data_IF_169052873695
#
_entry.id   IF_169052873695
#
_cell.length_a   1.000
_cell.length_b   1.000
_cell.length_c   1.000
_cell.angle_alpha   90.00
_cell.angle_beta   90.00
_cell.angle_gamma   90.00
#
_symmetry.space_group_name_H-M   'P 1'
#
loop_
_entity.id
_entity.type
_entity.pdbx_description
1 polymer ?
#
# COMPACT_ATOMS: atom_id res chain seq x y z
N UNK A 1 -33.93 43.23 10.72
CA UNK A 1 -33.54 43.32 9.34
C UNK A 1 -32.19 42.57 8.90
N UNK A 2 -32.51 41.53 8.35
CA UNK A 2 -31.13 40.61 7.61
C UNK A 2 -31.66 39.29 7.31
N UNK A 3 -32.52 39.28 6.15
CA UNK A 3 -32.93 38.47 5.12
C UNK A 3 -32.15 38.41 3.78
N UNK A 4 -31.64 37.77 3.44
CA UNK A 4 -31.45 37.99 1.84
C UNK A 4 -30.17 37.59 1.50
N UNK A 5 -29.41 36.53 1.48
CA UNK A 5 -28.23 36.44 0.56
C UNK A 5 -28.71 34.54 0.54
N UNK A 6 -29.44 34.39 -0.18
CA UNK A 6 -29.63 32.64 -0.26
C UNK A 6 -30.21 31.99 -1.25
N UNK A 7 -30.35 32.83 -2.64
CA UNK A 7 -30.78 32.70 -4.02
C UNK A 7 -29.87 32.82 -5.23
N UNK A 8 -28.40 32.78 -5.16
CA UNK A 8 -27.87 32.98 -6.11
C UNK A 8 -27.27 32.01 -6.95
N UNK A 9 -27.19 30.45 -6.41
CA UNK A 9 -26.46 29.65 -6.37
C UNK A 9 -27.56 28.27 -7.20
N UNK A 10 -28.92 28.38 -7.49
CA UNK A 10 -29.46 27.49 -7.58
C UNK A 10 -29.87 27.40 -9.72
N UNK A 11 -30.02 28.64 -9.75
CA UNK A 11 -30.32 28.89 -11.75
C UNK A 11 -29.83 28.30 -12.69
N UNK A 12 -28.66 27.78 -12.73
CA UNK A 12 -27.63 27.20 -13.92
C UNK A 12 -27.67 25.54 -14.14
N UNK A 13 -28.73 25.23 -13.36
CA UNK A 13 -28.72 23.78 -12.99
C UNK A 13 -29.43 22.56 -13.94
N UNK A 14 -30.67 23.49 -14.74
CA UNK A 14 -31.87 23.00 -15.31
C UNK A 14 -32.07 22.81 -17.46
N UNK A 15 -30.74 22.70 -17.89
CA UNK A 15 -30.96 22.07 -19.04
C UNK A 15 -29.17 21.57 -19.34
N UNK A 16 -29.46 20.31 -19.42
CA UNK A 16 -28.58 19.15 -20.39
C UNK A 16 -28.16 18.12 -18.92
N UNK A 17 -29.35 17.41 -19.09
CA UNK A 17 -28.88 16.68 -18.21
C UNK A 17 -28.96 15.06 -19.34
N UNK A 18 -29.14 15.18 -20.58
CA UNK A 18 -28.41 14.52 -21.48
C UNK A 18 -27.00 14.73 -22.24
N UNK A 19 -26.43 13.93 -22.28
CA UNK A 19 -24.83 14.27 -22.75
C UNK A 19 -23.46 15.41 -22.20
N UNK A 20 -23.32 15.62 -20.70
CA UNK A 20 -21.86 15.69 -20.61
C UNK A 20 -20.86 14.75 -21.20
N UNK A 21 -20.14 15.63 -21.62
CA UNK A 21 -19.14 15.03 -21.82
C UNK A 21 -17.87 14.34 -20.95
N UNK A 22 -16.94 13.18 -20.91
CA UNK A 22 -16.51 12.45 -19.49
C UNK A 22 -15.58 13.60 -19.49
N UNK A 23 -14.73 14.99 -20.18
CA UNK A 23 -13.84 15.50 -19.76
C UNK A 23 -14.73 17.01 -19.28
N UNK A 24 -16.08 17.46 -19.22
CA UNK A 24 -17.02 17.74 -18.22
C UNK A 24 -17.03 17.63 -17.03
N UNK A 25 -17.55 16.35 -17.36
CA UNK A 25 -17.71 14.99 -15.73
C UNK A 25 -16.25 15.32 -15.36
N UNK A 26 -15.29 15.03 -15.32
CA UNK A 26 -13.98 14.83 -15.01
C UNK A 26 -13.70 16.31 -14.46
N UNK A 27 -13.85 17.75 -15.52
CA UNK A 27 -13.82 18.66 -14.49
C UNK A 27 -14.52 19.33 -13.29
N UNK A 28 -15.76 18.78 -13.17
CA UNK A 28 -16.74 19.48 -12.28
C UNK A 28 -16.17 18.23 -10.81
N UNK A 29 -15.85 17.19 -11.15
CA UNK A 29 -15.81 16.32 -10.35
C UNK A 29 -14.18 16.63 -9.33
N UNK A 30 -12.75 17.44 -10.37
CA UNK A 30 -11.80 17.60 -9.83
C UNK A 30 -12.19 18.81 -8.75
N UNK A 31 -13.05 19.97 -8.85
CA UNK A 31 -13.58 20.85 -8.37
C UNK A 31 -14.65 21.22 -7.58
N UNK A 32 -15.42 19.98 -7.12
CA UNK A 32 -16.73 20.17 -6.35
C UNK A 32 -15.90 19.62 -5.12
N UNK A 33 -16.82 19.94 -3.98
CA UNK A 33 -16.67 19.82 -2.86
C UNK A 33 -17.62 19.03 -2.31
N UNK A 34 -18.48 18.36 -2.77
CA UNK A 34 -19.55 17.45 -2.48
C UNK A 34 -19.19 16.28 -3.44
N UNK A 35 -18.32 15.51 -3.99
CA UNK A 35 -17.99 14.72 -5.70
C UNK A 35 -18.96 13.71 -5.02
N UNK A 36 -19.49 12.68 -4.23
CA UNK A 36 -20.45 12.00 -3.84
C UNK A 36 -21.68 12.37 -3.83
N UNK A 37 -22.07 13.64 -3.80
CA UNK A 37 -23.79 14.02 -4.24
C UNK A 37 -23.64 14.41 -5.40
N UNK A 38 -22.82 15.36 -6.27
CA UNK A 38 -22.77 15.53 -7.46
C UNK A 38 -22.98 14.33 -8.15
N UNK A 39 -22.54 13.09 -7.69
CA UNK A 39 -22.13 11.54 -8.73
C UNK A 39 -23.86 11.06 -8.45
N UNK A 40 -24.10 10.69 -7.37
CA UNK A 40 -25.44 10.46 -6.57
C UNK A 40 -26.89 11.10 -7.37
N UNK A 41 -26.98 12.63 -7.47
CA UNK A 41 -27.64 13.30 -7.43
C UNK A 41 -28.01 14.23 -8.82
N UNK A 42 -26.54 14.49 -9.53
CA UNK A 42 -26.80 15.29 -10.48
C UNK A 42 -26.97 14.27 -12.14
N UNK A 43 -25.62 13.19 -11.59
CA UNK A 43 -25.17 12.68 -12.39
C UNK A 43 -25.73 11.23 -12.70
N UNK A 44 -26.83 10.63 -11.74
CA UNK A 44 -27.11 9.82 -11.17
C UNK A 44 -26.59 8.66 -12.18
N UNK A 45 -25.31 8.62 -11.87
CA UNK A 45 -24.16 7.47 -12.20
C UNK A 45 -24.20 6.46 -11.09
N UNK A 46 -23.97 5.09 -11.18
CA UNK A 46 -23.42 4.41 -10.02
C UNK A 46 -22.08 4.46 -10.14
N UNK A 47 -21.70 4.40 -8.64
CA UNK A 47 -20.39 4.23 -8.27
C UNK A 47 -19.91 3.75 -6.76
N UNK A 48 -18.58 3.74 -6.31
CA UNK A 48 -18.45 3.09 -5.39
C UNK A 48 -17.32 3.58 -4.84
N UNK A 49 -17.49 3.42 -3.54
CA UNK A 49 -16.05 3.94 -2.48
C UNK A 49 -15.43 2.44 -2.03
N UNK A 50 -14.18 2.87 -2.52
CA UNK A 50 -13.06 1.38 -2.13
C UNK A 50 -12.04 2.26 -0.94
N UNK A 51 -12.08 1.42 -0.01
CA UNK A 51 -11.19 1.63 0.99
C UNK A 51 -9.76 1.03 0.30
N UNK A 52 -9.01 1.69 -0.07
CA UNK A 52 -7.58 0.60 -0.37
C UNK A 52 -6.58 1.16 0.33
N UNK A 53 -5.34 -0.08 0.74
CA UNK A 53 -4.41 -0.31 1.69
C UNK A 53 -3.30 -0.43 0.54
N UNK A 54 -2.08 0.33 0.97
CA UNK A 54 -1.12 0.22 0.40
C UNK A 54 0.05 -0.63 1.00
N UNK A 55 0.00 -1.90 0.40
CA UNK A 55 0.53 -2.69 1.14
C UNK A 55 2.29 -3.07 0.72
N UNK A 56 2.67 -2.29 -0.55
CA UNK A 56 4.08 -2.14 -0.58
C UNK A 56 4.10 -0.54 -1.67
N UNK A 57 5.27 0.02 -1.37
CA UNK A 57 4.74 1.45 -2.20
C UNK A 57 6.45 1.54 -3.41
N UNK A 58 6.93 -0.02 -3.57
CA UNK A 58 7.42 -0.05 -4.62
C UNK A 58 6.99 -1.48 -5.80
N UNK A 59 5.84 -1.68 -5.43
CA UNK A 59 5.37 -2.58 -6.60
C UNK A 59 3.56 -2.66 -5.85
N UNK A 60 2.95 -2.28 -7.22
CA UNK A 60 1.96 -1.96 -7.03
C UNK A 60 0.56 -3.43 -7.71
N UNK A 61 -0.31 -3.84 -7.18
CA UNK A 61 -0.77 -5.11 -7.94
C UNK A 61 -1.92 -4.71 -8.70
N UNK A 62 -2.19 -3.16 -8.71
CA UNK A 62 -3.26 -2.63 -9.82
C UNK A 62 -3.01 -1.22 -9.41
N UNK A 63 -4.37 -0.75 -10.50
CA UNK A 63 -4.35 0.91 -10.62
C UNK A 63 -4.87 1.35 -9.27
N UNK A 64 -5.78 0.83 -8.35
CA UNK A 64 -5.80 1.60 -7.22
C UNK A 64 -5.20 1.53 -5.87
N UNK A 65 -4.36 0.59 -5.95
CA UNK A 65 -3.09 0.72 -4.89
C UNK A 65 -1.93 1.69 -5.78
N UNK A 66 -1.78 1.90 -7.06
CA UNK A 66 -1.01 2.94 -7.75
C UNK A 66 -1.52 4.07 -6.97
N UNK A 67 -2.96 4.67 -7.36
CA UNK A 67 -3.46 5.62 -7.03
C UNK A 67 -3.49 5.97 -5.48
N UNK A 68 -3.80 5.00 -5.35
CA UNK A 68 -3.41 5.33 -3.26
C UNK A 68 -2.72 5.60 -2.80
N UNK A 69 -1.66 5.37 -3.48
CA UNK A 69 -0.04 5.92 -2.97
C UNK A 69 -0.19 7.03 -4.20
N UNK A 70 0.40 7.02 -5.28
CA UNK A 70 0.65 8.41 -6.31
C UNK A 70 -0.19 9.17 -6.34
N UNK A 71 -1.66 8.92 -6.38
CA UNK A 71 -2.55 9.66 -6.97
C UNK A 71 -2.79 10.75 -5.66
N UNK A 72 -2.80 12.40 -6.57
CA UNK A 72 -2.71 13.40 -6.10
C UNK A 72 -4.46 13.56 -5.08
N UNK A 73 -4.33 13.82 -4.12
CA UNK A 73 -5.78 14.06 -3.22
C UNK A 73 -6.48 14.85 -3.98
N UNK A 74 -8.12 14.34 -4.10
CA UNK A 74 -9.29 15.23 -4.96
C UNK A 74 -8.78 15.74 -6.22
N UNK A 75 -8.03 14.91 -6.96
CA UNK A 75 -7.75 14.58 -8.33
C UNK A 75 -8.05 13.43 -9.42
N UNK A 76 -9.15 13.71 -10.08
CA UNK A 76 -9.86 12.30 -10.73
C UNK A 76 -8.82 12.30 -11.95
N UNK A 77 -8.70 10.62 -12.08
CA UNK A 77 -8.37 10.29 -12.73
C UNK A 77 -8.81 9.15 -14.22
N UNK A 78 -8.64 8.86 -15.14
CA UNK A 78 -9.42 7.76 -16.07
C UNK A 78 -10.01 8.99 -17.06
N UNK A 79 -10.82 8.55 -18.09
CA UNK A 79 -11.08 6.71 -17.91
C UNK A 79 -9.79 6.36 -18.45
N UNK A 80 -10.16 4.95 -18.41
CA UNK A 80 -8.74 4.20 -19.24
C UNK A 80 -8.79 3.12 -20.73
N UNK A 81 -8.09 2.90 -21.71
CA UNK A 81 -8.80 2.70 -22.66
C UNK A 81 -9.93 1.13 -22.68
N UNK A 82 -9.56 0.28 -21.35
CA UNK A 82 -10.33 -0.87 -20.98
C UNK A 82 -11.38 -0.98 -19.51
N UNK A 83 -11.22 0.45 -19.15
CA UNK A 83 -11.98 0.83 -18.24
C UNK A 83 -12.96 1.93 -17.89
N UNK A 84 -14.32 1.84 -18.02
CA UNK A 84 -15.34 2.68 -18.47
C UNK A 84 -15.79 3.03 -17.05
N UNK A 85 -14.57 3.80 -16.50
CA UNK A 85 -14.61 4.68 -15.32
C UNK A 85 -13.43 5.75 -14.49
N UNK A 86 -14.43 6.38 -14.05
CA UNK A 86 -13.52 7.17 -13.12
C UNK A 86 -12.79 7.35 -11.85
N UNK A 87 -11.96 7.86 -11.78
CA UNK A 87 -11.24 7.51 -10.38
C UNK A 87 -10.83 8.95 -9.53
N UNK A 88 -11.02 9.46 -8.30
CA UNK A 88 -11.14 11.02 -7.33
C UNK A 88 -10.50 10.22 -5.91
N UNK A 89 -9.50 10.67 -6.18
CA UNK A 89 -8.78 10.40 -4.92
C UNK A 89 -9.44 11.43 -3.80
N UNK A 90 -10.25 10.55 -2.82
CA UNK A 90 -10.86 11.43 -1.54
C UNK A 90 -9.78 11.70 -0.17
N UNK A 91 -9.58 10.55 -0.16
CA UNK A 91 -8.65 10.71 1.49
C UNK A 91 -7.39 10.04 0.86
N UNK A 92 -6.42 10.48 1.95
CA UNK A 92 -5.36 9.64 2.22
C UNK A 92 -4.81 9.88 3.48
N UNK A 93 -4.62 8.68 4.02
CA UNK A 93 -3.90 8.24 5.53
C UNK A 93 -2.35 8.15 5.63
N UNK A 94 -1.62 8.32 6.32
CA UNK A 94 -0.18 7.53 6.11
C UNK A 94 -0.12 6.55 7.07
N UNK A 95 0.89 5.74 6.85
CA UNK A 95 1.09 4.71 7.77
C UNK A 95 2.33 4.23 7.53
N UNK A 96 3.40 4.05 8.31
CA UNK A 96 4.49 3.37 8.83
C UNK A 96 4.80 2.24 7.76
N UNK A 97 6.03 2.72 6.49
CA UNK A 97 6.77 1.47 5.95
C UNK A 97 7.73 0.99 6.54
N UNK A 98 8.27 -0.43 6.67
CA UNK A 98 9.46 -0.73 7.02
C UNK A 98 10.37 -1.33 5.43
N UNK A 99 11.75 -1.41 5.72
CA UNK A 99 12.54 -1.87 4.60
C UNK A 99 13.41 -3.16 5.37
N UNK A 100 12.93 -4.28 5.26
CA UNK A 100 13.87 -5.38 5.31
C UNK A 100 14.27 -6.67 4.94
N UNK A 101 15.57 -7.29 5.07
CA UNK A 101 15.85 -8.71 4.36
C UNK A 101 15.66 -9.58 5.22
N UNK A 102 15.40 -10.62 4.86
CA UNK A 102 14.88 -11.94 5.54
C UNK A 102 15.25 -13.07 4.96
N UNK A 103 15.10 -14.40 5.61
CA UNK A 103 15.84 -15.69 5.49
C UNK A 103 14.73 -16.70 6.39
N UNK A 104 14.19 -16.86 5.50
CA UNK A 104 13.15 -18.09 6.19
C UNK A 104 13.44 -19.50 5.83
N UNK A 105 13.59 -19.97 7.32
CA UNK A 105 13.99 -21.23 7.68
C UNK A 105 12.95 -21.82 7.78
N UNK A 106 12.01 -22.68 7.11
CA UNK A 106 10.86 -23.75 6.63
C UNK A 106 11.07 -24.78 7.53
N UNK A 107 9.53 -24.77 8.52
CA UNK A 107 9.23 -26.44 9.65
C UNK A 107 9.03 -27.31 9.14
N UNK A 108 8.21 -26.90 7.86
CA UNK A 108 8.36 -28.24 7.07
C UNK A 108 9.39 -28.49 6.53
N UNK A 109 10.53 -28.29 6.19
CA UNK A 109 12.13 -28.77 5.82
C UNK A 109 12.49 -28.53 6.98
N UNK A 110 12.73 -28.15 7.92
CA UNK A 110 14.05 -28.04 9.39
C UNK A 110 12.96 -28.31 10.30
N UNK A 111 13.83 -29.26 11.45
CA UNK A 111 13.04 -29.24 12.64
C UNK A 111 13.55 -28.28 13.32
N UNK A 112 12.64 -28.06 14.61
CA UNK A 112 12.95 -26.47 15.50
C UNK A 112 13.93 -26.36 15.69
N UNK A 113 14.71 -27.43 16.42
CA UNK A 113 15.88 -27.41 17.23
C UNK A 113 17.45 -27.04 15.95
N UNK A 114 16.75 -27.37 14.88
CA UNK A 114 18.00 -27.68 13.87
C UNK A 114 17.96 -25.84 13.32
N UNK A 115 16.53 -25.69 13.18
CA UNK A 115 16.53 -23.82 12.83
C UNK A 115 17.29 -23.22 13.40
N UNK A 116 16.88 -23.56 14.68
CA UNK A 116 17.09 -22.47 15.77
C UNK A 116 19.06 -22.09 15.87
N UNK A 117 19.73 -23.95 15.78
CA UNK A 117 21.14 -23.54 15.49
C UNK A 117 21.39 -23.09 14.25
N UNK A 118 21.06 -23.00 13.56
CA UNK A 118 21.07 -22.88 11.97
C UNK A 118 21.21 -21.08 11.65
N UNK A 119 20.29 -20.60 12.24
CA UNK A 119 19.98 -19.41 12.52
C UNK A 119 20.70 -18.17 12.96
N UNK A 120 21.23 -19.42 14.10
CA UNK A 120 22.57 -18.84 15.47
C UNK A 120 23.69 -18.63 14.19
N UNK A 121 23.98 -19.75 13.43
CA UNK A 121 25.48 -19.87 12.82
C UNK A 121 25.24 -18.79 11.79
N UNK A 122 23.99 -18.49 10.84
CA UNK A 122 23.66 -17.32 10.01
C UNK A 122 24.14 -16.02 10.63
N UNK A 123 23.67 -15.69 11.42
CA UNK A 123 23.55 -14.49 12.17
C UNK A 123 24.68 -14.35 12.43
N UNK A 124 26.09 -15.23 13.40
CA UNK A 124 27.30 -15.44 13.46
C UNK A 124 28.45 -14.88 12.19
N UNK A 125 28.04 -15.79 11.32
CA UNK A 125 28.89 -15.66 9.77
C UNK A 125 28.76 -14.37 9.68
N UNK A 126 27.54 -13.68 9.62
CA UNK A 126 26.76 -12.49 9.39
C UNK A 126 27.78 -11.36 9.99
N UNK A 127 27.53 -11.84 11.60
CA UNK A 127 28.05 -10.51 12.27
C UNK A 127 29.96 -10.49 12.11
N UNK A 128 30.43 -11.80 11.80
CA UNK A 128 32.00 -11.61 11.67
C UNK A 128 32.46 -11.54 10.37
N UNK A 129 31.76 -10.74 9.40
CA UNK A 129 31.89 -10.46 7.93
C UNK A 129 32.50 -11.88 7.27
N UNK A 130 32.07 -13.20 7.69
CA UNK A 130 32.30 -14.49 7.34
C UNK A 130 31.65 -14.73 6.24
N UNK A 131 30.08 -13.88 5.72
CA UNK A 131 29.57 -14.36 4.87
C UNK A 131 28.67 -12.87 4.67
N UNK A 132 27.41 -12.25 3.49
CA UNK A 132 27.10 -11.35 3.76
C UNK A 132 25.33 -11.60 3.89
N UNK A 133 24.41 -11.13 4.57
CA UNK A 133 23.26 -11.49 4.55
C UNK A 133 22.41 -12.05 3.21
N UNK A 134 22.89 -11.33 2.33
CA UNK A 134 22.15 -11.80 0.64
C UNK A 134 22.60 -13.35 0.43
N UNK A 135 23.98 -13.38 0.55
CA UNK A 135 24.37 -14.79 0.77
C UNK A 135 23.85 -15.90 1.27
N UNK A 136 23.55 -15.37 2.47
CA UNK A 136 22.78 -16.58 3.34
C UNK A 136 21.68 -16.57 3.19
N UNK A 137 20.95 -15.53 2.56
CA UNK A 137 19.24 -15.62 2.46
C UNK A 137 19.27 -16.54 0.82
N UNK A 138 20.31 -16.17 -0.30
CA UNK A 138 20.49 -17.27 -1.33
C UNK A 138 20.39 -18.50 -0.52
N UNK A 139 21.09 -18.97 0.25
CA UNK A 139 21.64 -20.17 0.20
C UNK A 139 20.81 -20.80 0.99
N UNK A 140 20.11 -20.36 2.05
CA UNK A 140 19.14 -21.08 3.16
C UNK A 140 17.71 -20.76 3.18
N UNK A 141 17.08 -18.84 2.40
CA UNK A 141 15.64 -19.03 2.54
C UNK A 141 14.96 -19.48 1.96
N UNK A 142 13.94 -20.61 2.35
CA UNK A 142 12.54 -20.80 1.74
C UNK A 142 11.97 -20.19 1.18
N UNK A 143 11.95 -18.55 0.77
CA UNK A 143 11.20 -17.72 0.32
C UNK A 143 11.87 -17.49 -0.55
N UNK A 144 11.15 -18.33 -1.76
CA UNK A 144 11.70 -17.85 -3.11
C UNK A 144 11.49 -16.92 -4.15
N UNK A 145 10.66 -15.88 -3.40
CA UNK A 145 10.20 -14.47 -3.80
C UNK A 145 11.25 -13.83 -3.66
N UNK A 146 12.01 -13.98 -2.51
CA UNK A 146 12.73 -13.17 -2.11
C UNK A 146 14.67 -13.76 -1.90
N UNK A 147 14.76 -14.71 -1.80
CA UNK A 147 15.56 -15.36 -1.71
C UNK A 147 17.05 -14.83 -2.89
N UNK A 148 16.87 -14.94 -3.68
CA UNK A 148 17.56 -14.59 -5.13
C UNK A 148 17.70 -13.30 -5.16
N UNK A 149 17.13 -12.12 -3.97
CA UNK A 149 17.37 -10.72 -3.96
C UNK A 149 17.78 -10.37 -2.96
N UNK A 150 18.56 -11.30 -1.95
CA UNK A 150 19.13 -11.44 -0.66
C UNK A 150 18.38 -11.59 0.22
N UNK A 151 17.11 -12.10 0.17
CA UNK A 151 16.35 -11.81 0.84
C UNK A 151 15.51 -10.54 1.18
N UNK A 152 15.59 -9.58 -0.01
CA UNK A 152 15.01 -8.42 0.75
C UNK A 152 13.38 -8.41 0.23
N UNK A 153 12.60 -7.85 1.20
CA UNK A 153 11.34 -7.79 0.93
C UNK A 153 11.02 -5.95 0.37
N UNK A 154 11.71 -5.45 0.12
CA UNK A 154 11.54 -3.61 -0.38
C UNK A 154 10.34 -3.05 0.79
N UNK A 155 9.68 -1.83 0.72
CA UNK A 155 9.01 -0.99 1.08
C UNK A 155 7.71 -1.64 1.46
N UNK A 156 7.40 -2.10 2.39
CA UNK A 156 6.04 -2.80 2.82
C UNK A 156 5.37 -2.23 4.35
N UNK A 157 3.86 -2.07 4.48
CA UNK A 157 3.19 -0.93 5.00
C UNK A 157 3.31 -2.10 6.46
N UNK A 158 3.04 -1.09 7.60
CA UNK A 158 3.15 -1.91 8.86
C UNK A 158 1.54 -2.15 8.65
N UNK A 159 1.62 -3.80 8.84
CA UNK A 159 0.41 -5.05 8.93
C UNK A 159 0.28 -5.81 8.13
N UNK A 160 1.33 -5.67 6.89
CA UNK A 160 1.40 -6.42 5.62
C UNK A 160 2.19 -8.01 5.84
N UNK A 161 2.80 -7.91 7.02
CA UNK A 161 3.47 -8.77 7.60
C UNK A 161 2.85 -10.10 8.81
N UNK A 162 3.13 -10.94 8.62
CA UNK A 162 2.43 -11.62 10.19
C UNK A 162 2.50 -11.02 11.39
N UNK A 163 1.62 -11.19 12.18
CA UNK A 163 1.81 -10.49 13.38
C UNK A 163 3.22 -10.23 14.10
N UNK A 164 3.59 -11.72 14.62
CA UNK A 164 4.88 -11.87 15.16
C UNK A 164 6.23 -11.13 14.56
N UNK A 165 6.09 -11.06 12.81
CA UNK A 165 7.05 -10.46 12.19
C UNK A 165 7.46 -9.03 12.62
N UNK A 166 5.70 -8.67 11.84
CA UNK A 166 5.25 -7.27 12.10
C UNK A 166 5.61 -6.23 13.19
N UNK A 167 5.06 -7.20 14.49
CA UNK A 167 5.51 -6.51 15.62
C UNK A 167 7.66 -6.39 15.90
N UNK A 168 7.91 -7.91 15.76
CA UNK A 168 9.43 -7.75 15.94
C UNK A 168 10.28 -6.64 15.08
N UNK A 169 9.93 -6.22 13.99
CA UNK A 169 10.21 -5.37 12.98
C UNK A 169 10.14 -4.09 13.76
N UNK A 170 8.73 -3.82 13.87
CA UNK A 170 8.49 -2.44 14.48
C UNK A 170 9.63 -2.37 16.00
N UNK A 171 9.59 -3.26 16.97
CA UNK A 171 10.54 -3.03 18.05
C UNK A 171 12.21 -2.58 17.65
N UNK A 172 12.62 -3.55 16.43
CA UNK A 172 13.89 -2.87 15.84
C UNK A 172 14.48 -1.83 14.93
N UNK A 173 15.69 -1.69 14.90
CA UNK A 173 16.42 -0.73 14.09
C UNK A 173 17.23 -0.44 13.18
N UNK A 174 17.71 0.05 12.33
CA UNK A 174 18.47 -0.22 11.14
C UNK A 174 19.74 -0.49 11.45
N UNK A 175 19.82 -1.51 10.78
CA UNK A 175 21.23 -2.56 11.08
C UNK A 175 21.43 -3.53 12.30
N UNK A 176 19.94 -3.59 13.17
CA UNK A 176 19.80 -4.94 13.91
C UNK A 176 19.85 -6.41 13.07
N UNK A 177 20.09 -7.30 13.32
CA UNK A 177 19.82 -8.78 12.98
C UNK A 177 19.26 -9.35 14.25
N UNK A 178 17.97 -9.99 14.12
CA UNK A 178 17.58 -10.54 15.02
C UNK A 178 16.67 -11.94 14.20
N UNK A 179 16.45 -12.90 15.17
CA UNK A 179 14.92 -14.07 14.88
C UNK A 179 13.93 -14.09 15.47
N UNK A 180 12.99 -14.14 14.68
CA UNK A 180 11.39 -14.46 15.28
C UNK A 180 10.77 -15.59 14.55
N UNK A 181 10.30 -16.32 15.28
CA UNK A 181 9.27 -16.91 15.32
C UNK A 181 7.99 -16.84 14.36
N UNK A 182 7.11 -17.34 13.47
CA UNK A 182 5.82 -17.49 12.98
C UNK A 182 5.29 -18.85 12.67
N UNK A 183 4.41 -18.89 11.99
CA UNK A 183 3.63 -19.85 11.29
C UNK A 183 4.28 -20.59 10.35
N UNK A 184 4.99 -19.95 9.55
CA UNK A 184 5.94 -20.48 8.16
C UNK A 184 6.92 -20.64 8.71
N UNK A 185 7.75 -20.81 9.70
CA UNK A 185 9.29 -21.10 10.43
C UNK A 185 10.19 -20.05 11.52
N UNK A 186 11.12 -20.48 11.11
CA UNK A 186 12.00 -19.19 11.95
C UNK A 186 12.24 -18.28 10.69
N UNK A 187 12.22 -16.76 10.63
CA UNK A 187 12.77 -16.08 10.48
C UNK A 187 13.93 -15.15 11.51
N UNK A 188 15.40 -14.82 9.98
CA UNK A 188 16.00 -14.21 10.42
C UNK A 188 15.72 -13.03 9.52
N UNK A 189 16.15 -12.25 9.88
CA UNK A 189 15.28 -10.22 9.71
C UNK A 189 16.75 -9.66 9.64
N UNK A 190 17.00 -8.72 8.55
CA UNK A 190 18.59 -7.86 9.12
C UNK A 190 16.92 -6.12 8.85
N UNK A 191 16.93 -5.37 9.38
CA UNK A 191 16.76 -4.09 9.32
C UNK A 191 17.32 -2.79 8.58
N UNK A 192 17.02 -3.03 7.05
CA UNK A 192 17.81 -2.51 5.78
C UNK A 192 17.88 -0.78 6.63
N UNK A 193 16.22 -0.37 6.58
CA UNK A 193 16.21 0.84 6.06
C UNK A 193 16.06 1.85 7.64
N UNK A 194 15.63 2.98 7.77
CA UNK A 194 14.90 3.89 9.07
C UNK A 194 13.34 3.76 8.42
N UNK A 195 12.89 3.14 9.78
CA UNK A 195 10.94 3.34 9.17
C UNK A 195 10.61 4.87 8.40
N UNK A 196 9.63 4.68 8.01
CA UNK A 196 9.49 6.28 6.94
C UNK A 196 7.67 5.93 6.99
N UNK A 197 7.46 7.52 7.14
CA UNK A 197 5.79 7.65 7.26
C UNK A 197 5.46 8.00 5.77
N UNK A 198 4.60 7.05 5.04
CA UNK A 198 4.09 7.88 3.48
C UNK A 198 2.51 7.43 3.55
N UNK A 199 2.14 6.99 2.30
CA UNK A 199 0.82 7.27 1.95
C UNK A 199 0.46 5.70 2.06
N UNK A 200 -0.16 5.14 3.11
CA UNK A 200 -0.57 3.99 3.27
C UNK A 200 -1.56 3.30 3.32
N UNK A 201 -2.97 4.09 3.01
CA UNK A 201 -4.47 4.32 2.60
C UNK A 201 -5.15 5.19 2.43
N UNK A 202 -6.03 4.84 1.01
CA UNK A 202 -6.35 5.95 0.63
C UNK A 202 -8.12 5.40 0.72
N UNK A 203 -8.87 6.28 0.81
CA UNK A 203 -10.41 6.19 -0.16
C UNK A 203 -10.58 7.04 -1.53
N UNK A 204 -10.99 6.01 -2.01
CA UNK A 204 -11.32 6.68 -3.80
C UNK A 204 -12.61 6.31 -4.34
N UNK A 205 -13.23 7.67 -4.59
CA UNK A 205 -14.52 7.46 -5.70
C UNK A 205 -14.29 6.90 -6.70
N UNK A 206 -15.24 5.70 -7.54
CA UNK A 206 -15.26 4.92 -8.93
C UNK A 206 -16.62 5.65 -9.41
N UNK A 207 -16.43 5.93 -10.29
CA UNK A 207 -17.49 6.57 -11.04
C UNK A 207 -17.96 5.92 -12.88
N UNK A 208 -18.90 5.01 -12.63
CA UNK A 208 -19.16 4.19 -14.16
C UNK A 208 -19.63 5.34 -14.72
N UNK A 209 -18.93 5.31 -16.38
CA UNK A 209 -19.31 6.25 -17.24
C UNK A 209 -20.68 5.78 -18.73
#
# INVERSE_FOLDING_TARGET
MKKIIIAAVLLIASTHIFGQSVAQIKKVLDTTKDPIGYVKYVLKKKYKIDTVAVMCSTSFLGLADSLAYNGKLDKVYGPWKNANYLIKVLAKVPNTFYHVSHILLDTGLFKKNFADTLSTNIISKIQTGKSSFAEMATTYSADRGSASQGGDLGWFVRGAMLPQLDQAIAAHKKGDIFKVWTAAGLHVVTITDNPKKDNGFALLLRVML
#
